data_IF_079907537074
#
_entry.id   IF_079907537074
#
_cell.length_a   1.000
_cell.length_b   1.000
_cell.length_c   1.000
_cell.angle_alpha   90.00
_cell.angle_beta   90.00
_cell.angle_gamma   90.00
#
_symmetry.space_group_name_H-M   'P 1'
#
loop_
_entity.id
_entity.type
_entity.pdbx_description
1 polymer ?
#
# COMPACT_ATOMS: atom_id res chain seq x y z
N UNK A 1 -13.53 27.28 -23.93
CA UNK A 1 -13.04 25.83 -23.41
C UNK A 1 -12.75 26.26 -22.13
N UNK A 2 -13.05 26.03 -21.13
CA UNK A 2 -12.27 26.38 -19.49
C UNK A 2 -11.42 25.20 -19.22
N UNK A 3 -9.79 25.82 -19.52
CA UNK A 3 -9.09 24.39 -19.00
C UNK A 3 -9.77 24.06 -18.19
N UNK A 4 -9.30 22.70 -17.72
CA UNK A 4 -9.22 22.08 -16.03
C UNK A 4 -8.43 22.47 -15.23
N UNK A 5 -8.63 22.79 -13.92
CA UNK A 5 -8.10 23.77 -12.90
C UNK A 5 -6.88 22.82 -12.99
N UNK A 6 -5.55 23.61 -12.42
CA UNK A 6 -4.66 22.94 -12.24
C UNK A 6 -4.77 21.70 -10.92
N UNK A 7 -4.17 20.45 -11.28
CA UNK A 7 -4.54 19.33 -9.79
C UNK A 7 -4.00 20.52 -8.95
N UNK A 8 -4.92 20.27 -7.47
CA UNK A 8 -4.11 21.07 -6.24
C UNK A 8 -2.97 19.85 -6.03
N UNK A 9 -1.61 20.71 -5.43
CA UNK A 9 -0.37 19.70 -4.91
C UNK A 9 -1.16 19.22 -3.72
N UNK A 10 -0.52 17.54 -3.74
CA UNK A 10 -0.58 17.15 -2.24
C UNK A 10 -0.22 17.60 -1.37
N UNK A 11 -1.06 17.98 -0.04
CA UNK A 11 0.04 18.29 1.00
C UNK A 11 1.19 17.32 1.26
N UNK A 12 2.42 17.61 1.52
CA UNK A 12 3.22 16.37 1.80
C UNK A 12 2.98 16.63 3.20
N UNK A 13 3.07 15.17 3.66
CA UNK A 13 3.10 14.96 5.40
C UNK A 13 4.11 15.70 6.03
N UNK A 14 3.95 16.76 7.09
CA UNK A 14 4.60 16.85 8.11
C UNK A 14 5.89 15.84 9.50
N UNK A 15 4.84 14.91 9.23
CA UNK A 15 5.30 14.14 10.87
C UNK A 15 5.34 12.80 9.63
N UNK A 16 5.95 11.57 10.49
CA UNK A 16 6.02 10.28 10.29
C UNK A 16 4.17 9.82 10.34
N UNK A 17 3.69 8.74 10.01
CA UNK A 17 2.74 8.45 9.98
C UNK A 17 1.44 9.01 10.18
N UNK A 18 1.97 10.33 9.26
CA UNK A 18 0.54 11.22 8.93
C UNK A 18 -0.39 10.48 8.07
N UNK A 19 0.59 10.19 6.94
CA UNK A 19 -0.02 9.78 5.75
C UNK A 19 0.16 8.47 4.63
N UNK A 20 -0.27 7.92 4.92
CA UNK A 20 0.00 6.20 4.10
C UNK A 20 -0.82 5.94 3.26
N UNK A 21 0.50 5.20 2.19
CA UNK A 21 -0.55 4.76 0.91
C UNK A 21 -0.89 2.76 1.23
N UNK A 22 -1.71 2.75 0.39
CA UNK A 22 -2.03 1.58 0.95
C UNK A 22 -2.18 0.97 -0.69
N UNK A 23 -1.79 -0.49 -1.08
CA UNK A 23 -1.74 -1.05 -2.54
C UNK A 23 -2.10 -2.15 -1.98
N UNK A 24 -2.55 -2.96 -3.26
CA UNK A 24 -1.98 -4.69 -3.22
C UNK A 24 -1.66 -4.94 -4.33
N UNK A 25 -0.40 -6.23 -4.22
CA UNK A 25 0.30 -6.63 -5.34
C UNK A 25 -0.48 -8.15 -5.32
N UNK A 26 -0.55 -8.65 -6.44
CA UNK A 26 -1.03 -9.98 -7.20
C UNK A 26 -2.42 -9.67 -8.37
N UNK A 27 -3.16 -10.98 -8.09
CA UNK A 27 -2.38 -12.61 -7.38
C UNK A 27 -1.05 -12.96 -8.40
N UNK A 28 -0.38 -13.15 -7.52
CA UNK A 28 1.42 -13.61 -7.60
C UNK A 28 0.70 -15.57 -8.12
N UNK A 29 1.19 -15.67 -9.65
CA UNK A 29 0.89 -17.13 -10.25
C UNK A 29 1.98 -17.97 -9.67
N UNK A 30 1.59 -19.23 -9.11
CA UNK A 30 2.53 -20.14 -8.50
C UNK A 30 2.99 -19.73 -7.51
N UNK A 31 2.79 -18.53 -6.43
CA UNK A 31 3.38 -18.43 -5.37
C UNK A 31 2.08 -19.51 -4.70
N UNK A 32 2.65 -19.61 -3.30
CA UNK A 32 2.04 -20.88 -2.19
C UNK A 32 0.55 -19.86 -2.07
N UNK A 33 -0.44 -20.79 -2.11
CA UNK A 33 -2.04 -20.42 -1.46
C UNK A 33 -1.84 -19.26 -0.66
N UNK A 34 -1.11 -19.40 0.66
CA UNK A 34 -1.24 -17.97 1.69
C UNK A 34 -0.55 -17.12 1.23
N UNK A 35 -0.26 -16.45 0.12
CA UNK A 35 0.93 -15.55 -0.32
C UNK A 35 0.55 -15.45 -1.71
N UNK A 36 -0.64 -15.42 -2.47
CA UNK A 36 -1.08 -15.38 -3.18
C UNK A 36 -0.97 -13.87 -3.54
N UNK A 37 -1.38 -13.05 -2.69
CA UNK A 37 -1.46 -11.39 -2.53
C UNK A 37 -0.63 -10.41 -1.38
N UNK A 38 0.03 -9.43 -1.84
CA UNK A 38 0.66 -8.68 -0.60
C UNK A 38 -0.11 -7.69 -0.22
N UNK A 39 -0.24 -7.44 0.94
CA UNK A 39 -0.78 -6.49 0.99
C UNK A 39 0.66 -5.39 1.62
N UNK A 40 0.27 -3.42 1.05
CA UNK A 40 1.64 -3.08 1.17
C UNK A 40 1.02 -1.84 2.33
N UNK A 41 1.44 -1.42 2.98
CA UNK A 41 0.94 0.06 3.16
C UNK A 41 2.40 0.67 3.85
N UNK A 42 2.85 1.95 2.95
CA UNK A 42 3.91 2.78 3.07
C UNK A 42 3.65 4.12 3.58
N UNK A 43 4.81 4.66 4.92
CA UNK A 43 4.60 5.92 5.11
C UNK A 43 5.43 6.98 3.85
N UNK A 44 4.26 8.08 3.97
CA UNK A 44 4.81 8.77 2.85
C UNK A 44 5.88 9.67 3.34
N UNK A 45 6.23 10.14 4.76
CA UNK A 45 6.74 10.43 5.23
C UNK A 45 8.06 10.23 4.99
N UNK A 46 8.16 9.09 5.98
CA UNK A 46 10.04 8.04 6.50
C UNK A 46 9.59 6.93 5.45
N UNK A 47 8.84 6.55 4.20
CA UNK A 47 9.15 5.59 3.39
C UNK A 47 9.11 4.23 4.25
N UNK A 48 8.63 4.52 5.41
CA UNK A 48 9.06 2.90 6.00
C UNK A 48 7.41 1.90 5.38
N UNK A 49 7.74 1.15 5.07
CA UNK A 49 6.77 0.00 4.30
C UNK A 49 6.44 -1.21 5.86
N UNK A 50 4.78 -1.35 5.60
CA UNK A 50 4.77 -2.52 6.07
C UNK A 50 4.17 -3.31 5.17
N UNK A 51 4.45 -4.62 5.19
CA UNK A 51 3.82 -5.44 4.18
C UNK A 51 3.35 -7.18 4.90
N UNK A 52 1.90 -7.92 4.27
CA UNK A 52 1.58 -8.75 4.82
C UNK A 52 0.93 -9.75 3.52
N UNK A 53 1.32 -11.00 3.86
CA UNK A 53 0.63 -11.92 2.56
C UNK A 53 -0.75 -12.53 2.87
N UNK A 54 -1.43 -12.06 2.05
CA UNK A 54 -3.21 -13.12 2.35
C UNK A 54 -3.09 -13.86 0.80
N UNK A 55 -4.23 -15.10 1.22
CA UNK A 55 -4.85 -15.70 0.60
C UNK A 55 -5.94 -15.12 -0.72
N UNK A 56 -6.36 -13.71 -0.08
CA UNK A 56 -7.51 -13.42 -0.50
C UNK A 56 -7.37 -11.94 -0.65
N UNK A 57 -8.05 -10.99 -1.57
CA UNK A 57 -8.29 -9.69 -1.02
C UNK A 57 -9.58 -9.44 -0.95
N UNK A 58 -10.29 -9.18 0.05
CA UNK A 58 -11.58 -8.25 0.77
C UNK A 58 -11.71 -7.38 2.11
N UNK A 59 -12.55 -7.05 1.92
CA UNK A 59 -12.75 -6.08 2.95
C UNK A 59 -12.11 -6.24 4.45
N UNK A 60 -12.72 -7.67 4.79
CA UNK A 60 -12.18 -8.33 6.03
C UNK A 60 -10.98 -8.42 5.77
N UNK A 61 -10.11 -8.93 5.21
CA UNK A 61 -8.48 -8.58 4.80
C UNK A 61 -8.44 -7.97 5.05
N UNK A 62 -8.68 -6.71 4.43
CA UNK A 62 -7.82 -5.28 4.49
C UNK A 62 -8.20 -4.42 5.77
N UNK A 63 -9.06 -4.43 6.29
CA UNK A 63 -9.16 -4.48 7.44
C UNK A 63 -8.40 -4.98 8.62
N UNK A 64 -8.37 -6.36 8.75
CA UNK A 64 -7.53 -7.16 9.31
C UNK A 64 -6.00 -6.32 9.32
N UNK A 65 -5.43 -6.01 8.28
CA UNK A 65 -4.15 -6.07 7.79
C UNK A 65 -3.99 -4.31 8.42
N UNK A 66 -4.88 -3.49 8.53
CA UNK A 66 -4.89 -2.50 9.32
C UNK A 66 -4.99 -2.23 10.29
N UNK A 67 -5.72 -3.05 11.16
CA UNK A 67 -6.26 -2.58 12.21
C UNK A 67 -5.15 -3.10 12.88
N UNK A 68 -4.19 -4.62 12.89
CA UNK A 68 -2.80 -5.08 13.12
C UNK A 68 -1.87 -3.66 12.68
N UNK A 69 -1.43 -3.01 11.90
CA UNK A 69 -0.44 -2.31 11.59
C UNK A 69 -0.99 -0.62 12.89
N UNK A 70 -1.90 -0.21 12.62
CA UNK A 70 -2.60 0.77 13.25
C UNK A 70 -2.60 0.27 15.15
N UNK A 71 -2.94 -0.55 15.00
CA UNK A 71 -2.76 -0.71 16.85
C UNK A 71 -0.96 -0.97 17.54
N UNK A 72 -0.21 -1.39 16.32
CA UNK A 72 1.32 -1.32 16.62
C UNK A 72 2.12 0.04 16.35
N UNK A 73 1.23 0.85 15.63
CA UNK A 73 2.06 2.37 15.10
C UNK A 73 0.84 3.46 15.32
N UNK A 74 0.01 2.99 15.87
CA UNK A 74 -0.65 4.51 15.92
C UNK A 74 -1.85 4.64 14.57
N UNK A 75 -2.81 5.76 14.47
CA UNK A 75 -3.38 5.82 13.50
C UNK A 75 -2.90 7.21 12.85
N UNK A 76 -3.12 6.97 11.35
CA UNK A 76 -2.61 8.27 10.65
C UNK A 76 -4.17 8.88 10.45
N UNK A 77 -4.17 10.08 9.79
CA UNK A 77 -4.93 11.40 9.63
C UNK A 77 -5.09 11.11 8.09
N UNK A 78 -4.56 10.59 7.20
CA UNK A 78 -4.96 10.21 5.52
C UNK A 78 -4.44 8.88 5.28
N UNK A 79 -5.12 7.94 4.23
CA UNK A 79 -4.58 6.83 3.86
C UNK A 79 -4.75 7.04 2.35
N UNK A 80 -4.06 6.94 1.82
CA UNK A 80 -4.10 7.08 -0.12
C UNK A 80 -4.49 5.90 -0.92
N UNK A 81 -5.34 5.63 -1.22
CA UNK A 81 -5.70 4.39 -1.90
C UNK A 81 -5.10 4.53 -3.91
N UNK A 82 -4.75 3.64 -4.34
CA UNK A 82 -5.09 3.78 -5.72
C UNK A 82 -6.62 3.22 -6.29
N UNK A 83 -6.84 4.22 -7.59
CA UNK A 83 -8.13 3.73 -7.93
C UNK A 83 -8.77 2.60 -8.63
N UNK A 84 -8.01 1.76 -8.47
CA UNK A 84 -8.16 0.32 -8.85
C UNK A 84 -9.31 -0.15 -7.76
N UNK A 85 -10.18 -1.32 -8.66
CA UNK A 85 -11.26 -1.72 -8.55
C UNK A 85 -11.49 -2.76 -6.97
N UNK A 86 -10.11 -3.23 -6.37
CA UNK A 86 -9.08 -4.08 -5.67
C UNK A 86 -9.69 -3.37 -3.56
N UNK A 87 -9.93 -1.35 -4.22
CA UNK A 87 -9.87 -0.82 -2.77
C UNK A 87 -10.66 -0.25 -2.70
N UNK A 88 -11.74 -0.30 -3.72
CA UNK A 88 -13.10 0.88 -4.01
C UNK A 88 -14.19 -0.04 -3.66
N UNK A 89 -14.07 -1.37 -2.31
CA UNK A 89 -14.90 -1.83 -1.91
C UNK A 89 -15.86 -0.64 -0.60
N UNK A 90 -16.92 -0.60 -0.69
CA UNK A 90 -18.05 0.08 0.46
C UNK A 90 -18.02 0.07 1.66
N UNK A 91 -17.41 -0.98 2.26
CA UNK A 91 -17.25 -1.41 3.25
C UNK A 91 -16.30 -1.05 3.76
N UNK A 92 -14.70 -0.94 3.19
CA UNK A 92 -13.62 -0.34 3.10
C UNK A 92 -13.85 0.74 3.20
N UNK A 93 -14.06 1.31 2.98
CA UNK A 93 -14.85 2.98 2.53
C UNK A 93 -14.94 3.31 4.09
N UNK A 94 -16.13 2.71 4.14
CA UNK A 94 -17.03 2.81 5.32
C UNK A 94 -16.17 3.14 6.69
N UNK A 95 -15.57 1.66 6.81
CA UNK A 95 -14.33 1.09 7.62
C UNK A 95 -13.73 2.52 8.01
N UNK A 96 -13.17 3.11 7.19
CA UNK A 96 -12.03 4.02 7.15
C UNK A 96 -12.55 5.36 7.64
N UNK A 97 -13.87 5.69 7.58
CA UNK A 97 -14.72 6.65 7.89
C UNK A 97 -14.74 6.68 9.28
N UNK A 98 -15.26 5.53 9.92
CA UNK A 98 -15.32 5.25 11.23
C UNK A 98 -14.17 5.26 11.91
N UNK A 99 -13.08 4.95 11.44
CA UNK A 99 -11.76 5.37 12.08
C UNK A 99 -11.45 6.44 12.52
N UNK A 100 -11.80 7.45 11.27
CA UNK A 100 -11.64 9.09 10.98
C UNK A 100 -10.64 9.25 10.38
N UNK A 101 -10.38 8.07 9.39
CA UNK A 101 -9.06 8.50 8.43
C UNK A 101 -9.81 8.86 7.52
N UNK A 102 -9.07 10.19 6.45
CA UNK A 102 -9.28 10.35 5.75
C UNK A 102 -9.01 9.25 4.31
N UNK A 103 -9.63 9.21 3.59
CA UNK A 103 -9.65 8.35 2.51
C UNK A 103 -9.10 9.55 0.88
N UNK A 104 -7.73 8.83 0.53
CA UNK A 104 -7.38 10.03 -0.70
C UNK A 104 -7.32 9.30 -1.89
N UNK A 105 -7.40 9.16 -2.68
CA UNK A 105 -6.72 8.32 -4.44
C UNK A 105 -5.83 9.02 -4.99
N UNK A 106 -4.92 8.42 -5.34
CA UNK A 106 -3.91 8.45 -5.60
C UNK A 106 -4.31 9.22 -7.49
N UNK A 107 -4.09 10.63 -7.52
CA UNK A 107 -4.56 10.97 -9.15
C UNK A 107 -2.90 11.34 -9.97
N UNK A 108 -2.90 11.07 -10.69
CA UNK A 108 -1.87 10.83 -12.31
C UNK A 108 -0.52 11.97 -11.57
N UNK A 109 -1.03 13.70 -10.74
CA UNK A 109 -0.30 14.74 -10.83
C UNK A 109 0.71 14.56 -9.66
N UNK A 110 0.83 13.66 -9.08
CA UNK A 110 2.28 13.99 -7.95
C UNK A 110 3.32 13.71 -8.19
N UNK A 111 4.02 14.44 -8.65
CA UNK A 111 5.85 13.64 -9.20
C UNK A 111 6.28 13.14 -7.91
N UNK A 112 6.42 13.90 -7.11
CA UNK A 112 7.30 14.04 -6.24
C UNK A 112 7.16 12.87 -4.80
N UNK A 113 5.99 13.08 -4.10
CA UNK A 113 5.68 12.03 -2.82
C UNK A 113 5.31 10.91 -3.76
N UNK A 114 4.81 10.62 -5.05
CA UNK A 114 3.98 9.11 -5.26
C UNK A 114 5.22 8.40 -5.80
N UNK A 115 6.39 9.14 -6.74
CA UNK A 115 7.34 8.64 -7.18
C UNK A 115 8.27 7.50 -6.05
N UNK A 116 8.12 7.97 -4.97
CA UNK A 116 9.11 6.68 -4.16
C UNK A 116 8.85 5.85 -3.52
N UNK A 117 7.06 6.04 -3.88
CA UNK A 117 6.19 5.09 -3.43
C UNK A 117 6.13 4.06 -5.17
N UNK A 118 6.07 4.53 -5.59
CA UNK A 118 5.95 3.71 -7.29
C UNK A 118 7.33 2.80 -7.33
N UNK A 119 8.19 3.55 -6.89
CA UNK A 119 10.11 3.15 -7.01
C UNK A 119 9.80 1.81 -6.10
N UNK A 120 9.47 1.95 -5.05
CA UNK A 120 8.77 0.71 -3.94
C UNK A 120 8.28 -0.27 -4.73
N UNK A 121 6.93 0.54 -5.00
CA UNK A 121 6.28 -1.15 -5.41
C UNK A 121 6.79 -1.78 -6.98
N UNK A 122 7.50 -0.74 -7.53
CA UNK A 122 8.20 -1.27 -8.94
C UNK A 122 9.55 -2.54 -8.61
N UNK A 123 10.54 -2.07 -8.02
CA UNK A 123 10.58 -2.80 -7.26
C UNK A 123 10.79 -3.66 -6.52
N UNK A 124 9.65 -3.86 -5.51
CA UNK A 124 9.68 -5.02 -4.64
C UNK A 124 8.65 -5.90 -5.41
N UNK A 125 7.92 -5.48 -6.80
CA UNK A 125 7.43 -6.37 -7.94
C UNK A 125 8.66 -7.55 -8.55
N UNK A 126 9.46 -6.51 -8.62
CA UNK A 126 10.54 -6.83 -9.30
C UNK A 126 11.08 -8.11 -8.68
N UNK A 127 11.50 -8.14 -7.64
CA UNK A 127 12.13 -9.18 -6.47
C UNK A 127 10.98 -9.70 -5.86
N UNK A 128 9.94 -10.27 -6.17
CA UNK A 128 9.00 -10.75 -5.97
C UNK A 128 9.12 -12.06 -7.72
N UNK A 129 9.25 -11.25 -8.54
CA UNK A 129 9.18 -12.28 -9.56
C UNK A 129 10.73 -13.12 -10.10
N UNK A 130 11.81 -12.44 -9.33
CA UNK A 130 13.18 -12.73 -9.20
C UNK A 130 13.05 -13.80 -8.47
N UNK A 131 12.61 -13.77 -7.27
CA UNK A 131 12.12 -14.87 -6.15
C UNK A 131 11.52 -16.00 -6.47
N UNK A 132 10.41 -16.21 -7.23
CA UNK A 132 9.73 -16.99 -7.52
C UNK A 132 10.10 -17.69 -8.92
N UNK A 133 11.20 -16.93 -9.92
CA UNK A 133 12.06 -17.62 -10.82
C UNK A 133 12.99 -18.44 -10.44
N UNK A 134 13.58 -18.02 -9.11
CA UNK A 134 14.24 -18.94 -8.55
C UNK A 134 14.00 -19.73 -7.81
N UNK A 135 12.86 -20.15 -7.50
CA UNK A 135 11.93 -21.05 -6.75
C UNK A 135 12.35 -20.70 -5.02
N UNK A 136 12.78 -18.94 -4.89
CA UNK A 136 13.12 -18.76 -3.28
C UNK A 136 11.93 -18.45 -2.57
N UNK A 137 11.60 -19.30 -1.27
CA UNK A 137 10.96 -19.17 -0.51
C UNK A 137 10.40 -17.71 0.02
N UNK A 138 9.54 -16.68 -0.47
CA UNK A 138 8.53 -16.18 -0.59
C UNK A 138 8.89 -14.72 0.30
N UNK A 139 8.06 -15.21 1.71
CA UNK A 139 8.26 -15.06 2.96
C UNK A 139 9.54 -14.74 3.46
N UNK A 140 10.82 -15.45 3.49
CA UNK A 140 11.47 -15.20 3.60
C UNK A 140 12.68 -14.12 2.81
N UNK A 141 12.25 -14.35 1.32
CA UNK A 141 13.25 -13.16 0.77
C UNK A 141 12.17 -11.75 1.10
N UNK A 142 10.31 -11.56 1.00
CA UNK A 142 10.27 -10.18 1.17
C UNK A 142 10.82 -9.65 2.76
N UNK A 143 10.99 -10.79 3.83
CA UNK A 143 11.35 -10.21 4.65
C UNK A 143 13.17 -9.60 4.71
N UNK A 144 13.53 -10.32 3.68
CA UNK A 144 14.71 -9.59 3.98
C UNK A 144 15.01 -8.30 3.12
N UNK A 145 14.28 -8.19 1.94
CA UNK A 145 13.85 -7.26 0.78
C UNK A 145 13.55 -5.82 1.82
N UNK A 146 12.55 -6.19 3.09
CA UNK A 146 11.96 -4.75 3.34
C UNK A 146 13.21 -4.80 5.17
N UNK A 147 14.05 -5.99 5.14
CA UNK A 147 14.80 -5.31 6.41
C UNK A 147 16.26 -4.32 5.53
N UNK A 148 16.40 -4.75 4.21
CA UNK A 148 17.78 -4.00 3.50
C UNK A 148 16.69 -2.65 3.16
N UNK A 149 15.71 -2.63 2.57
CA UNK A 149 14.85 -0.94 2.03
C UNK A 149 15.02 0.06 3.62
N UNK A 150 14.57 -0.81 4.96
CA UNK A 150 14.45 0.11 6.17
C UNK A 150 16.04 0.54 6.37
#
# INVERSE_FOLDING_TARGET
MTSPAPPQPVELPERPWQKLAIDIVGPLERAPPDCRFVLTLVDYFSKWPEVQFSREVSTSTMTEFLLNVLARRGYPEEILCDNGPKLMFKEFVNFLHEQVIRLSHSSVYYPQGNVQIERFNGTFNTYLQLARMKQRPLRTVVRDYIAAYR
#
